data_IF_815114125036
#
_entry.id   IF_815114125036
#
_cell.length_a   1.000
_cell.length_b   1.000
_cell.length_c   1.000
_cell.angle_alpha   90.00
_cell.angle_beta   90.00
_cell.angle_gamma   90.00
#
_symmetry.space_group_name_H-M   'P 1'
#
loop_
_entity.id
_entity.type
_entity.pdbx_description
1 polymer ?
#
# COMPACT_ATOMS: atom_id res chain seq x y z
N UNK A 1 -16.84 19.78 11.42
CA UNK A 1 -17.59 18.67 10.43
C UNK A 1 -16.57 17.22 11.11
N UNK A 2 -16.84 15.86 11.96
CA UNK A 2 -16.05 14.51 11.30
C UNK A 2 -15.15 14.86 10.17
N UNK A 3 -14.17 14.49 10.27
CA UNK A 3 -13.15 14.24 8.96
C UNK A 3 -13.92 13.03 8.85
N UNK A 4 -14.68 12.48 8.15
CA UNK A 4 -14.76 11.04 7.54
C UNK A 4 -13.62 10.64 7.02
N UNK A 5 -12.70 10.17 7.48
CA UNK A 5 -11.53 9.60 7.58
C UNK A 5 -11.25 8.25 6.91
N UNK A 6 -10.96 8.40 5.19
CA UNK A 6 -11.21 7.16 4.06
C UNK A 6 -10.09 6.58 4.91
N UNK A 7 -10.46 5.20 5.11
CA UNK A 7 -9.21 4.13 5.46
C UNK A 7 -8.53 3.60 4.36
N UNK A 8 -7.71 3.37 3.83
CA UNK A 8 -7.06 2.80 2.97
C UNK A 8 -5.97 1.46 3.17
N UNK A 9 -6.45 0.93 2.29
CA UNK A 9 -6.28 -0.74 1.86
C UNK A 9 -5.68 -0.84 0.40
N UNK A 10 -4.30 -1.90 0.58
CA UNK A 10 -3.81 -2.28 -0.76
C UNK A 10 -4.15 -3.74 -0.61
N UNK A 11 -4.85 -4.07 -1.90
CA UNK A 11 -4.68 -5.84 -1.83
C UNK A 11 -3.34 -6.31 -3.39
N UNK A 12 -3.16 -6.95 -3.42
CA UNK A 12 -2.17 -7.80 -3.91
C UNK A 12 -2.15 -9.12 -4.15
N UNK A 13 -1.53 -9.83 -4.99
CA UNK A 13 -1.24 -11.35 -4.64
C UNK A 13 0.50 -11.79 -4.60
N UNK A 14 0.57 -12.80 -3.97
CA UNK A 14 1.47 -13.15 -3.29
C UNK A 14 1.74 -14.29 -3.88
N UNK A 15 2.58 -14.38 -5.21
CA UNK A 15 3.36 -15.59 -5.82
C UNK A 15 4.00 -16.27 -4.83
N UNK A 16 3.71 -16.71 -3.80
CA UNK A 16 4.62 -17.89 -3.53
C UNK A 16 4.52 -19.32 -4.36
N UNK A 17 5.77 -20.04 -4.23
CA UNK A 17 5.70 -21.57 -5.05
C UNK A 17 4.84 -22.49 -4.96
N UNK A 18 4.02 -22.37 -4.11
CA UNK A 18 2.64 -23.11 -3.98
C UNK A 18 1.35 -23.05 -3.89
N UNK A 19 0.93 -21.99 -3.65
CA UNK A 19 -0.67 -21.17 -3.55
C UNK A 19 -0.70 -19.50 -3.79
N UNK A 20 -1.66 -19.13 -4.51
CA UNK A 20 -1.30 -18.26 -5.01
C UNK A 20 -2.60 -17.31 -3.92
N UNK A 21 -1.89 -16.70 -3.05
CA UNK A 21 -2.80 -15.90 -2.14
C UNK A 21 -2.95 -14.79 -2.16
N UNK A 22 -4.23 -14.16 -1.71
CA UNK A 22 -4.29 -12.37 -1.49
C UNK A 22 -4.35 -11.79 -0.65
N UNK A 23 -3.23 -10.97 -0.25
CA UNK A 23 -2.89 -10.37 0.35
C UNK A 23 -3.60 -8.64 0.73
N UNK A 24 -3.98 -8.19 2.02
CA UNK A 24 -4.26 -7.11 2.44
C UNK A 24 -3.46 -5.83 3.13
N UNK A 25 -3.16 -5.44 2.74
CA UNK A 25 -2.29 -4.46 3.50
C UNK A 25 -2.82 -3.03 3.77
N UNK A 26 -3.17 -2.88 5.48
CA UNK A 26 -3.77 -1.64 5.69
C UNK A 26 -2.69 -0.45 5.55
N UNK A 27 -2.80 0.53 4.91
CA UNK A 27 -1.79 1.49 4.28
C UNK A 27 -1.40 2.53 5.90
N UNK A 28 -2.40 2.53 6.87
CA UNK A 28 -1.92 3.13 8.27
C UNK A 28 -0.73 2.42 8.71
N UNK A 29 -0.83 1.09 9.10
CA UNK A 29 -0.17 0.19 10.33
C UNK A 29 0.89 -0.70 9.14
N UNK A 30 1.36 -0.87 7.60
CA UNK A 30 1.51 -1.64 7.29
C UNK A 30 1.43 -3.36 7.48
N UNK A 31 0.42 -3.60 8.07
CA UNK A 31 -0.26 -5.14 9.02
C UNK A 31 -0.78 -5.88 7.48
N UNK A 32 -0.08 -7.00 7.15
CA UNK A 32 -0.53 -7.77 6.11
C UNK A 32 -1.26 -9.01 6.87
N UNK A 33 -2.53 -9.34 6.44
CA UNK A 33 -3.02 -10.22 6.02
C UNK A 33 -3.06 -10.97 4.88
N UNK A 34 -3.18 -12.30 4.88
CA UNK A 34 -3.33 -13.11 3.91
C UNK A 34 -4.37 -13.78 3.96
N UNK A 35 -5.13 -14.14 2.61
CA UNK A 35 -6.54 -14.39 2.00
C UNK A 35 -5.95 -15.93 1.26
N UNK A 36 -6.95 -17.16 1.08
CA UNK A 36 -7.20 -17.78 0.65
C UNK A 36 -8.28 -17.27 -0.87
N UNK A 37 -9.29 -16.25 -0.92
CA UNK A 37 -9.73 -15.56 -1.79
C UNK A 37 -10.34 -14.62 -1.51
N UNK A 38 -10.40 -13.91 -2.73
CA UNK A 38 -10.94 -12.74 -2.85
C UNK A 38 -12.21 -12.22 -1.90
N UNK A 39 -13.09 -13.01 -1.95
CA UNK A 39 -14.43 -13.45 -0.87
C UNK A 39 -13.90 -12.66 0.56
N UNK A 40 -12.90 -13.59 1.21
CA UNK A 40 -12.77 -13.52 2.41
C UNK A 40 -12.27 -12.74 2.76
N UNK A 41 -11.22 -11.70 1.66
CA UNK A 41 -10.50 -10.53 2.29
C UNK A 41 -11.75 -9.49 1.92
N UNK A 42 -12.63 -9.57 1.17
CA UNK A 42 -14.01 -8.63 1.11
C UNK A 42 -14.59 -8.27 2.43
N UNK A 43 -14.67 -9.85 3.16
CA UNK A 43 -15.50 -10.01 4.03
C UNK A 43 -14.59 -9.30 5.59
N UNK A 44 -13.57 -9.74 5.56
CA UNK A 44 -12.58 -9.01 6.45
C UNK A 44 -12.53 -7.38 6.54
N UNK A 45 -12.47 -7.14 5.08
CA UNK A 45 -12.32 -5.48 5.06
C UNK A 45 -13.97 -4.94 5.28
N UNK A 46 -15.07 -6.06 5.44
CA UNK A 46 -16.06 -4.88 5.65
C UNK A 46 -15.96 -4.94 7.17
N UNK A 47 -15.34 -5.80 7.76
CA UNK A 47 -15.39 -6.34 9.37
C UNK A 47 -14.73 -4.71 9.87
N UNK A 48 -13.37 -4.80 9.54
CA UNK A 48 -12.35 -3.95 9.49
C UNK A 48 -12.68 -2.25 9.69
N UNK A 49 -13.88 -2.12 8.68
CA UNK A 49 -13.91 -0.91 8.35
C UNK A 49 -15.16 -0.38 9.28
N UNK A 50 -16.35 -1.08 9.76
CA UNK A 50 -17.19 -0.86 10.86
C UNK A 50 -18.04 -0.18 10.26
N UNK A 51 -18.30 0.78 9.21
CA UNK A 51 -19.17 1.81 8.58
C UNK A 51 -18.49 3.02 8.27
N UNK A 52 -17.05 3.17 8.18
CA UNK A 52 -16.36 4.10 7.71
C UNK A 52 -15.92 3.66 6.37
N UNK A 53 -15.86 4.61 5.98
CA UNK A 53 -15.19 4.63 3.93
C UNK A 53 -14.41 4.13 3.77
N UNK A 54 -14.54 2.75 3.17
CA UNK A 54 -12.77 2.62 2.65
C UNK A 54 -12.40 2.52 1.13
N UNK A 55 -11.24 2.89 0.96
CA UNK A 55 -10.50 2.95 -0.60
C UNK A 55 -9.74 1.51 -0.69
N UNK A 56 -9.78 0.87 -1.40
CA UNK A 56 -8.90 -0.56 -1.89
C UNK A 56 -8.26 0.05 -3.37
N UNK A 57 -7.04 -0.25 -3.06
CA UNK A 57 -5.94 -0.02 -3.96
C UNK A 57 -6.00 -1.21 -4.49
N UNK A 58 -5.63 -1.63 -5.60
CA UNK A 58 -5.09 -2.81 -6.67
C UNK A 58 -3.72 -2.90 -7.33
N UNK A 59 -2.90 -3.23 -6.60
CA UNK A 59 -1.49 -4.03 -6.93
C UNK A 59 -1.45 -4.89 -7.45
N UNK A 60 -0.27 -4.89 -8.72
CA UNK A 60 0.29 -6.02 -9.51
C UNK A 60 1.80 -5.86 -9.99
N UNK A 61 2.56 -7.18 -9.41
CA UNK A 61 4.03 -6.56 -9.66
C UNK A 61 4.53 -5.54 -9.18
N UNK A 62 4.36 -5.16 -7.97
CA UNK A 62 4.55 -3.55 -7.18
C UNK A 62 4.46 -2.81 -7.58
N UNK A 63 3.21 -2.03 -8.72
CA UNK A 63 2.84 -1.38 -9.43
C UNK A 63 1.36 -1.04 -8.57
N UNK A 64 0.98 0.40 -8.28
CA UNK A 64 -0.35 0.13 -8.32
C UNK A 64 -1.34 0.53 -9.49
N UNK A 65 -2.52 0.22 -9.78
CA UNK A 65 -2.97 -0.05 -10.92
C UNK A 65 -3.97 0.91 -10.89
N UNK A 66 -4.83 1.20 -9.68
CA UNK A 66 -5.89 2.31 -9.88
C UNK A 66 -6.90 1.73 -7.96
N UNK A 67 -7.48 2.12 -7.73
CA UNK A 67 -8.54 1.88 -6.58
C UNK A 67 -9.92 2.01 -6.91
N UNK A 68 -10.60 1.46 -5.89
CA UNK A 68 -12.16 0.85 -5.96
C UNK A 68 -12.51 1.20 -4.62
N UNK A 69 -13.82 1.56 -4.42
CA UNK A 69 -14.43 1.92 -3.36
C UNK A 69 -15.13 0.20 -2.45
N UNK A 70 -15.23 0.22 -1.45
CA UNK A 70 -15.62 -0.74 -1.02
C UNK A 70 -16.91 -1.47 -1.93
N UNK A 71 -17.98 -0.66 -2.03
CA UNK A 71 -19.33 -1.16 -3.29
C UNK A 71 -18.46 -1.42 -4.60
N UNK A 72 -17.43 -0.75 -4.80
CA UNK A 72 -17.22 -1.00 -6.41
C UNK A 72 -16.21 -2.57 -6.38
N UNK A 73 -15.50 -2.65 -5.24
CA UNK A 73 -14.95 -4.39 -5.01
C UNK A 73 -16.25 -5.31 -4.80
N UNK A 74 -16.87 -4.64 -4.15
CA UNK A 74 -18.29 -5.95 -4.21
C UNK A 74 -18.94 -6.39 -5.27
N UNK A 75 -19.41 -5.17 -6.18
CA UNK A 75 -20.05 -5.19 -7.70
C UNK A 75 -19.10 -6.00 -8.24
N UNK A 76 -17.78 -5.83 -8.18
CA UNK A 76 -16.41 -6.49 -9.09
C UNK A 76 -16.95 -8.02 -8.62
N UNK A 77 -16.42 -8.03 -7.50
CA UNK A 77 -16.71 -9.67 -6.90
C UNK A 77 -17.69 -10.74 -7.62
N UNK A 78 -19.33 -10.06 -7.08
CA UNK A 78 -20.32 -10.50 -8.10
C UNK A 78 -20.37 -10.59 -9.10
N UNK A 79 -19.86 -9.84 -10.11
CA UNK A 79 -19.57 -9.83 -11.16
C UNK A 79 -18.92 -11.10 -12.00
N UNK A 80 -17.65 -11.24 -11.10
CA UNK A 80 -17.31 -12.08 -11.17
C UNK A 80 -17.27 -13.13 -10.89
N UNK A 81 -18.18 -13.37 -10.09
CA UNK A 81 -19.26 -15.04 -9.36
C UNK A 81 -20.61 -15.28 -10.49
N UNK A 82 -21.06 -14.16 -11.00
CA UNK A 82 -21.92 -14.36 -12.22
C UNK A 82 -20.86 -14.92 -13.49
N UNK A 83 -20.21 -14.04 -13.93
CA UNK A 83 -18.75 -15.18 -14.81
C UNK A 83 -18.27 -16.47 -15.05
N UNK A 84 -19.00 -16.83 -13.76
CA UNK A 84 -17.85 -18.01 -13.48
C UNK A 84 -16.12 -17.97 -13.52
N UNK A 85 -16.22 -16.69 -12.99
CA UNK A 85 -14.45 -16.78 -13.19
C UNK A 85 -13.94 -17.23 -12.24
N UNK A 86 -13.13 -18.52 -12.64
CA UNK A 86 -12.05 -19.03 -11.30
C UNK A 86 -11.58 -18.06 -10.52
N UNK A 87 -11.24 -18.59 -9.23
CA UNK A 87 -10.39 -17.71 -7.80
C UNK A 87 -9.10 -17.04 -8.49
N UNK A 88 -8.36 -17.53 -9.13
CA UNK A 88 -6.37 -17.68 -9.29
C UNK A 88 -6.90 -16.32 -10.28
N UNK A 89 -8.17 -16.07 -11.16
CA UNK A 89 -8.10 -15.16 -12.13
C UNK A 89 -9.23 -13.81 -11.87
N UNK A 90 -9.63 -13.94 -10.56
CA UNK A 90 -10.29 -12.89 -10.37
C UNK A 90 -9.54 -11.46 -9.93
N UNK A 91 -8.34 -11.31 -9.68
CA UNK A 91 -7.82 -10.00 -9.69
C UNK A 91 -7.84 -9.49 -11.29
N UNK A 92 -7.24 -10.49 -11.85
CA UNK A 92 -6.96 -9.86 -13.30
C UNK A 92 -8.22 -9.68 -13.97
N UNK A 93 -9.06 -10.24 -13.61
CA UNK A 93 -10.69 -9.71 -14.11
C UNK A 93 -11.12 -8.30 -13.49
N UNK A 94 -10.53 -8.08 -11.93
CA UNK A 94 -11.04 -6.31 -11.45
C UNK A 94 -9.89 -5.77 -12.11
N UNK A 95 -8.82 -5.79 -12.34
CA UNK A 95 -7.66 -4.94 -13.25
C UNK A 95 -8.14 -4.83 -14.48
N UNK A 96 -8.94 -5.62 -15.32
CA UNK A 96 -9.13 -4.96 -16.65
C UNK A 96 -10.45 -4.44 -16.38
N UNK A 97 -11.19 -4.10 -15.39
CA UNK A 97 -12.75 -3.15 -15.47
C UNK A 97 -12.53 -2.14 -15.57
N UNK A 98 -13.13 -1.41 -15.90
CA UNK A 98 -13.97 -0.20 -16.31
C UNK A 98 -14.11 0.30 -14.76
N UNK A 99 -14.81 -0.42 -13.56
CA UNK A 99 -14.77 0.89 -12.74
C UNK A 99 -13.62 1.02 -11.67
N UNK A 100 -12.23 0.12 -12.00
CA UNK A 100 -11.02 0.50 -11.64
C UNK A 100 -11.11 1.61 -11.77
N UNK A 101 -10.57 3.08 -10.92
CA UNK A 101 -10.51 4.09 -11.19
C UNK A 101 -8.87 4.36 -10.91
N UNK A 102 -8.42 4.62 -11.91
CA UNK A 102 -7.03 4.81 -12.65
C UNK A 102 -6.27 6.23 -12.76
N UNK A 103 -7.00 7.35 -12.84
CA UNK A 103 -6.83 8.36 -12.66
C UNK A 103 -6.72 9.23 -11.14
N UNK A 104 -6.53 8.50 -10.34
CA UNK A 104 -5.77 9.32 -8.93
C UNK A 104 -4.42 8.98 -9.12
N UNK A 105 -3.76 9.56 -9.50
CA UNK A 105 -2.15 9.88 -9.29
C UNK A 105 -2.67 9.70 -7.98
N UNK A 106 -1.02 9.13 -7.48
CA UNK A 106 -0.78 8.06 -6.13
C UNK A 106 0.09 9.49 -5.83
N UNK A 107 -0.55 10.87 -5.17
CA UNK A 107 0.12 11.39 -4.19
C UNK A 107 0.36 10.68 -2.60
N UNK A 108 0.77 9.99 -2.56
CA UNK A 108 1.49 8.67 -1.55
C UNK A 108 2.53 9.30 -1.31
N UNK A 109 2.54 10.65 -0.14
CA UNK A 109 3.44 11.09 0.34
C UNK A 109 3.17 9.62 1.60
N UNK A 110 4.20 8.49 0.80
CA UNK A 110 4.71 7.34 1.94
C UNK A 110 5.06 7.95 3.28
N UNK A 111 4.23 7.89 4.61
CA UNK A 111 5.16 8.29 5.93
C UNK A 111 6.57 7.97 6.40
N UNK A 112 7.11 6.58 4.82
CA UNK A 112 8.37 6.45 5.77
C UNK A 112 9.30 6.80 5.04
N UNK A 113 8.92 7.88 3.63
CA UNK A 113 9.27 8.36 3.13
C UNK A 113 9.97 9.47 3.78
N UNK A 114 8.89 9.99 4.72
CA UNK A 114 9.41 11.13 5.30
C UNK A 114 10.41 10.93 6.41
N UNK A 115 10.34 9.68 6.93
CA UNK A 115 11.33 8.97 8.05
C UNK A 115 12.34 9.05 7.27
N UNK A 116 12.64 8.31 6.21
CA UNK A 116 13.61 7.85 5.11
C UNK A 116 14.42 9.09 5.03
N UNK A 117 14.20 10.04 4.76
CA UNK A 117 14.74 11.34 4.35
C UNK A 117 14.55 12.15 5.39
N UNK A 118 14.29 11.95 6.77
CA UNK A 118 14.47 12.27 7.99
C UNK A 118 16.12 11.82 8.54
N UNK A 119 16.04 10.19 8.51
CA UNK A 119 17.13 10.07 8.33
C UNK A 119 18.28 10.02 7.66
N UNK A 120 18.09 10.45 6.35
CA UNK A 120 19.23 10.81 5.41
C UNK A 120 19.69 12.42 5.69
N UNK A 121 18.88 13.19 6.01
CA UNK A 121 19.45 14.54 6.14
C UNK A 121 20.42 14.29 7.93
N UNK A 122 19.84 13.74 8.51
CA UNK A 122 20.30 13.44 10.13
C UNK A 122 22.00 12.92 9.46
N UNK A 123 22.03 11.91 8.62
CA UNK A 123 23.20 11.11 8.19
C UNK A 123 23.85 12.12 7.62
N UNK A 124 23.61 12.96 7.14
CA UNK A 124 24.31 14.37 6.13
C UNK A 124 24.82 15.55 7.06
N UNK A 125 23.98 15.77 8.29
CA UNK A 125 24.70 17.12 9.36
C UNK A 125 25.62 16.34 9.73
N UNK A 126 25.42 14.29 10.14
CA UNK A 126 26.29 14.02 11.47
C UNK A 126 27.67 13.78 10.72
N UNK A 127 27.71 13.71 8.84
CA UNK A 127 29.18 13.72 8.19
C UNK A 127 29.65 15.35 8.37
N UNK A 128 28.72 16.46 8.09
CA UNK A 128 29.25 17.42 8.38
C UNK A 128 30.35 17.97 9.70
N UNK A 129 29.48 17.57 10.63
CA UNK A 129 30.10 17.78 11.73
C UNK A 129 31.92 17.03 12.35
N UNK A 130 31.21 15.25 11.62
CA UNK A 130 32.86 14.55 11.66
C UNK A 130 33.91 15.44 11.08
N UNK A 131 33.70 15.60 9.75
CA UNK A 131 34.14 16.59 9.03
C UNK A 131 35.16 18.36 9.28
N UNK A 132 34.20 18.66 9.92
CA UNK A 132 34.57 19.95 11.01
C UNK A 132 35.34 19.43 11.85
N UNK A 133 35.07 18.46 12.70
CA UNK A 133 35.82 18.16 13.84
C UNK A 133 37.43 17.64 13.15
N UNK A 134 37.48 16.84 12.26
CA UNK A 134 38.60 16.36 11.63
C UNK A 134 39.50 17.58 11.25
N UNK A 135 39.02 18.66 10.20
CA UNK A 135 39.86 19.80 10.30
C UNK A 135 40.29 20.46 11.22
N UNK A 136 39.35 20.76 12.16
CA UNK A 136 40.22 21.35 13.85
C UNK A 136 40.90 20.53 13.99
N UNK A 137 40.90 19.21 14.42
CA UNK A 137 41.95 18.42 14.91
C UNK A 137 43.27 18.45 13.98
N UNK A 138 43.36 18.46 12.78
CA UNK A 138 44.36 18.65 11.75
C UNK A 138 45.04 20.17 12.20
N UNK A 139 44.11 20.94 11.95
CA UNK A 139 45.11 22.43 11.93
C UNK A 139 45.15 22.70 13.42
N UNK A 140 44.62 21.73 14.76
CA UNK A 140 45.23 22.71 15.94
C UNK A 140 46.65 21.66 16.16
N UNK A 141 46.99 20.47 15.12
CA UNK A 141 47.80 19.56 15.54
C UNK A 141 49.31 20.27 14.19
N UNK A 142 48.60 20.92 13.21
CA UNK A 142 49.50 21.81 12.31
C UNK A 142 50.12 23.03 12.94
N UNK A 143 49.42 23.51 13.68
CA UNK A 143 50.31 25.16 14.83
C UNK A 143 50.65 24.46 16.22
#
# INVERSE_FOLDING_TARGET
MPTNTILKYFVYESKSKSDQKFVLEDASTAAKTHFDSIKELHQALLKMTEGNDARVWIYKNKMPLGSLSLGGLEALIKLADKKNIATPDVLEFIIASDLLEQNHTIHFTDPRDKKILGLFVLTVVLLAVVLLLCTMILVRNAN
#
